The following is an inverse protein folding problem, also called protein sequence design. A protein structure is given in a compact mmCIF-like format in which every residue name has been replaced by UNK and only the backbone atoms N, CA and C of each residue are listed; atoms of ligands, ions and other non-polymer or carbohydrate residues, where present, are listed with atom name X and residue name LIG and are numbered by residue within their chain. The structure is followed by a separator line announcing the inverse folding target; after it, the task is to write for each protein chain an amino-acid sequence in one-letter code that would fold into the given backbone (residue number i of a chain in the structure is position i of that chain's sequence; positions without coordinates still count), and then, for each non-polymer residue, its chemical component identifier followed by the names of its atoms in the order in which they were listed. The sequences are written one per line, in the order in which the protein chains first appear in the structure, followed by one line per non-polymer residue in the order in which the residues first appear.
data_IF_065751831145
#
_entry.id   IF_065751831145
#
_cell.length_a   1.000
_cell.length_b   1.000
_cell.length_c   1.000
_cell.angle_alpha   90.00
_cell.angle_beta   90.00
_cell.angle_gamma   90.00
#
_symmetry.space_group_name_H-M   'P 1'
#
loop_
_entity.id
_entity.type
_entity.pdbx_description
1 polymer ?
#
# COMPACT_ATOMS: atom_id res chain seq x y z
N UNK A 1 6.81 -4.10 -13.47
CA UNK A 1 6.60 -3.31 -12.04
C UNK A 1 6.24 -1.97 -12.01
N UNK A 2 5.59 -1.82 -11.91
CA UNK A 2 4.34 -0.22 -11.80
C UNK A 2 4.01 0.56 -10.65
N UNK A 3 3.44 1.71 -10.44
CA UNK A 3 3.67 2.18 -9.80
C UNK A 3 2.07 3.34 -9.54
N UNK A 4 1.28 3.30 -8.79
CA UNK A 4 0.43 4.56 -8.53
C UNK A 4 0.73 5.26 -7.51
N UNK A 5 0.26 6.32 -7.67
CA UNK A 5 0.34 7.53 -7.01
C UNK A 5 -0.99 8.07 -6.44
N UNK A 6 -0.73 7.95 -4.57
CA UNK A 6 -2.07 8.55 -3.83
C UNK A 6 -1.80 9.87 -2.96
N UNK A 7 -2.08 10.64 -3.98
CA UNK A 7 -1.55 12.35 -3.49
C UNK A 7 -0.68 13.01 -2.93
N UNK A 8 0.48 11.96 -2.37
CA UNK A 8 1.92 11.93 -1.76
C UNK A 8 2.58 11.14 -2.01
N UNK A 9 1.79 9.89 -1.71
CA UNK A 9 2.26 8.35 -1.52
C UNK A 9 2.40 8.33 -2.81
N UNK A 10 3.82 7.29 -3.38
CA UNK A 10 3.98 6.52 -4.31
C UNK A 10 4.08 4.99 -3.93
N UNK A 11 3.01 4.33 -4.44
CA UNK A 11 3.45 2.92 -4.15
C UNK A 11 3.51 1.81 -5.38
N UNK A 12 4.68 1.48 -5.74
CA UNK A 12 5.61 0.39 -6.39
C UNK A 12 5.06 -0.46 -6.39
N UNK A 13 4.44 -2.05 -7.32
CA UNK A 13 3.94 -3.30 -7.06
C UNK A 13 4.32 -3.95 -8.49
N UNK A 14 4.38 -5.76 -8.42
CA UNK A 14 4.71 -6.32 -9.48
C UNK A 14 3.24 -6.77 -9.53
N UNK A 15 3.07 -6.39 -11.12
CA UNK A 15 1.96 -6.31 -11.84
C UNK A 15 1.36 -7.99 -12.06
N UNK A 16 2.39 -8.84 -11.88
CA UNK A 16 2.47 -10.16 -12.33
C UNK A 16 1.19 -10.69 -11.46
N UNK A 17 1.25 -10.60 -10.26
CA UNK A 17 0.66 -11.26 -9.13
C UNK A 17 -0.55 -10.66 -9.26
N UNK A 18 -1.66 -11.25 -9.97
CA UNK A 18 -2.96 -11.06 -9.37
C UNK A 18 -3.59 -10.38 -8.41
N UNK A 19 -3.42 -10.89 -6.99
CA UNK A 19 -4.03 -10.24 -5.76
C UNK A 19 -2.95 -9.13 -5.50
N UNK A 20 -1.85 -8.82 -6.29
CA UNK A 20 -1.54 -7.63 -6.04
C UNK A 20 -2.27 -6.73 -6.85
N UNK A 21 -2.27 -6.91 -7.50
CA UNK A 21 -3.13 -5.82 -9.05
C UNK A 21 -4.73 -5.64 -8.39
N UNK A 22 -5.59 -6.91 -7.99
CA UNK A 22 -6.71 -6.50 -7.61
C UNK A 22 -6.66 -5.87 -6.11
N UNK A 23 -5.88 -5.70 -5.27
CA UNK A 23 -5.87 -4.88 -4.09
C UNK A 23 -5.30 -3.51 -4.92
N UNK A 24 -4.53 -3.24 -5.74
CA UNK A 24 -4.34 -1.98 -6.49
C UNK A 24 -6.12 -1.28 -6.72
N UNK A 25 -6.75 -2.28 -7.31
CA UNK A 25 -7.59 -2.06 -8.23
C UNK A 25 -8.58 -1.60 -6.73
N UNK A 26 -8.34 -1.96 -5.45
CA UNK A 26 -9.27 -1.84 -4.71
C UNK A 26 -8.88 -0.53 -3.40
N UNK A 27 -7.29 -0.44 -3.91
CA UNK A 27 -6.94 0.38 -3.50
C UNK A 27 -7.30 2.11 -3.98
N UNK A 28 -7.78 2.23 -5.42
CA UNK A 28 -8.61 2.66 -6.13
C UNK A 28 -9.72 3.47 -5.84
N UNK A 29 -10.31 2.79 -4.76
CA UNK A 29 -11.75 3.58 -4.30
C UNK A 29 -11.60 4.64 -3.47
N UNK A 30 -12.11 5.96 -3.27
CA UNK A 30 -11.61 6.94 -2.42
C UNK A 30 -11.76 6.75 -1.30
N UNK A 31 -12.54 5.77 -0.61
CA UNK A 31 -12.29 5.53 1.05
C UNK A 31 -11.28 4.67 1.63
N UNK A 32 -11.04 3.75 0.69
CA UNK A 32 -9.72 3.14 1.00
C UNK A 32 -8.02 3.87 1.03
N UNK A 33 -8.13 5.20 -0.07
CA UNK A 33 -7.41 5.52 -0.41
C UNK A 33 -6.58 7.13 0.73
N UNK A 34 -8.22 7.42 1.16
CA UNK A 34 -7.88 7.72 2.35
C UNK A 34 -7.86 7.33 3.83
N UNK A 35 -8.03 5.63 4.25
CA UNK A 35 -7.04 5.45 4.93
C UNK A 35 -6.49 5.38 4.87
N UNK A 36 -5.66 4.60 3.98
CA UNK A 36 -4.17 4.59 3.83
C UNK A 36 -3.37 5.74 3.81
N UNK A 37 -3.89 7.16 3.47
CA UNK A 37 -3.02 8.42 3.54
C UNK A 37 -3.12 8.77 5.01
N UNK A 38 -3.53 8.38 6.05
CA UNK A 38 -4.16 8.72 7.15
C UNK A 38 -3.05 7.75 8.19
N UNK A 39 -3.31 6.54 7.77
CA UNK A 39 -2.43 5.17 8.44
C UNK A 39 -1.08 5.96 8.21
N UNK A 40 -0.60 6.07 6.93
CA UNK A 40 1.10 6.95 6.52
C UNK A 40 1.02 8.49 7.01
N UNK A 41 -0.26 9.12 7.37
CA UNK A 41 -0.01 10.31 8.30
C UNK A 41 0.18 10.29 9.79
N UNK A 42 -0.12 9.11 10.10
CA UNK A 42 -0.12 8.66 11.59
C UNK A 42 1.44 7.78 11.85
N UNK A 43 2.09 6.95 10.99
CA UNK A 43 3.29 6.19 10.93
C UNK A 43 4.85 7.16 10.68
N UNK A 44 4.14 7.95 9.88
CA UNK A 44 5.52 9.14 9.15
C UNK A 44 6.63 9.48 9.80
N UNK A 45 5.87 9.33 11.34
CA UNK A 45 6.94 10.24 12.63
C UNK A 45 7.81 9.52 13.04
N UNK A 46 7.54 7.69 13.41
CA UNK A 46 8.14 6.64 13.54
C UNK A 46 9.36 6.33 12.89
N UNK A 47 9.82 6.74 11.65
CA UNK A 47 10.81 6.41 10.79
C UNK A 47 10.89 4.70 9.95
N UNK A 48 10.31 3.77 10.94
CA UNK A 48 10.29 2.81 9.64
C UNK A 48 8.72 2.41 9.73
N UNK A 49 8.08 2.47 8.58
CA UNK A 49 6.45 2.35 8.34
C UNK A 49 6.06 1.37 7.47
N UNK A 50 5.78 0.19 8.48
CA UNK A 50 5.19 -1.01 7.61
C UNK A 50 3.60 -1.05 8.01
N UNK A 51 3.43 -0.79 7.63
CA UNK A 51 1.47 -0.75 7.32
C UNK A 51 0.92 -2.09 6.62
N UNK A 52 0.52 -2.71 8.00
CA UNK A 52 -0.55 -4.37 7.94
C UNK A 52 -1.72 -4.10 7.24
N UNK A 53 -2.33 -4.99 5.93
CA UNK A 53 -3.10 -4.32 5.50
C UNK A 53 -3.95 -5.48 4.91
N UNK A 54 -4.97 -5.66 5.07
CA UNK A 54 -6.08 -6.98 4.47
C UNK A 54 -7.19 -6.26 3.46
N UNK A 55 -6.83 -7.41 2.08
CA UNK A 55 -8.15 -6.99 0.88
C UNK A 55 -9.44 -7.89 2.08
N UNK A 56 -10.21 -7.56 0.98
CA UNK A 56 -11.72 -8.11 1.12
C UNK A 56 -11.77 -9.24 0.96
N UNK A 57 -10.83 -10.06 0.66
CA UNK A 57 -10.80 -11.57 0.41
C UNK A 57 -9.81 -12.09 1.32
N UNK A 58 -9.26 -11.32 2.74
CA UNK A 58 -8.47 -11.61 3.70
C UNK A 58 -7.49 -12.03 3.34
N UNK A 59 -6.36 -11.78 2.07
CA UNK A 59 -5.17 -11.65 1.64
C UNK A 59 -4.52 -10.21 2.38
N UNK A 60 -3.52 -11.00 2.88
CA UNK A 60 -2.18 -9.95 3.70
C UNK A 60 -1.47 -9.37 3.30
N UNK A 61 -1.34 -7.84 2.87
CA UNK A 61 -0.47 -7.27 2.34
C UNK A 61 0.63 -6.48 3.53
N UNK A 62 1.94 -5.86 3.39
CA UNK A 62 2.68 -5.17 3.56
C UNK A 62 3.08 -3.98 2.89
N UNK A 63 2.33 -2.88 3.22
CA UNK A 63 2.98 -1.64 2.65
C UNK A 63 4.42 -1.31 3.46
N UNK A 64 5.61 -1.09 2.73
CA UNK A 64 6.86 -0.94 3.30
C UNK A 64 7.38 0.84 2.61
N UNK A 65 7.01 1.94 3.59
CA UNK A 65 6.97 3.32 3.09
C UNK A 65 8.57 3.62 3.76
N UNK A 66 8.89 4.43 3.07
CA UNK A 66 10.41 4.81 3.24
C UNK A 66 10.09 6.69 3.69
N UNK A 67 10.78 7.80 4.19
CA UNK A 67 10.96 8.81 4.54
C UNK A 67 10.62 10.07 3.64
N UNK A 68 10.61 9.95 2.27
CA UNK A 68 10.69 10.04 0.89
C UNK A 68 9.12 9.95 0.18
N UNK A 69 8.05 9.08 1.01
CA UNK A 69 6.55 8.92 0.65
C UNK A 69 6.35 7.62 -0.18
N UNK A 70 7.75 7.01 -0.41
CA UNK A 70 7.87 5.87 -1.53
C UNK A 70 7.50 4.33 -0.54
N UNK A 71 6.67 3.69 -1.07
CA UNK A 71 5.89 2.75 -0.63
C UNK A 71 6.26 1.07 -1.78
N UNK A 72 6.80 0.56 -1.28
CA UNK A 72 6.50 -0.93 -1.65
C UNK A 72 5.56 -2.04 -0.91
N UNK A 73 4.37 -2.03 -2.17
CA UNK A 73 3.57 -3.32 -2.03
C UNK A 73 3.90 -4.86 -1.92
N UNK A 74 4.13 -5.04 -0.79
CA UNK A 74 4.12 -7.06 -0.84
C UNK A 74 2.94 -7.43 -0.16
N UNK A 75 3.03 -8.63 -0.94
CA UNK A 75 2.00 -9.87 -0.28
C UNK A 75 2.63 -10.71 0.60
N UNK A 76 2.13 -10.71 1.42
CA UNK A 76 2.74 -11.93 2.39
C UNK A 76 1.66 -12.99 2.50
N UNK A 77 2.87 -14.09 2.93
CA UNK A 77 2.45 -15.16 2.74
C UNK A 77 2.25 -16.53 1.45
N UNK A 78 3.47 -15.89 0.36
CA UNK A 78 4.24 -16.94 -0.64
C UNK A 78 5.43 -17.48 0.14
#
# INVERSE_FOLDING_TARGET
MSDIVIHNIRVSYDESHERVRNFVEYLKNPDRKEELKAYYDETKSSGDHKIHLNDKNDNEFTLICDSNHNCTLRLRGI
#
